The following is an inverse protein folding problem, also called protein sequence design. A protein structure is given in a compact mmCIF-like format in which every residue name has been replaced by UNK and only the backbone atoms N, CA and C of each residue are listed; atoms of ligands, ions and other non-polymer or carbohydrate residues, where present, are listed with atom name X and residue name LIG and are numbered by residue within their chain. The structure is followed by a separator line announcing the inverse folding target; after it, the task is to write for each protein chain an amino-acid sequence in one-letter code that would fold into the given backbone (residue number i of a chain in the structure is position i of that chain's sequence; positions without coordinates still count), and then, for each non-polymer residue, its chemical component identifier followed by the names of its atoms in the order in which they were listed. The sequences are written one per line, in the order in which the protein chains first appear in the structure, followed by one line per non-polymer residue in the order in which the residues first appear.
data_IF_469593840019
#
_entry.id   IF_469593840019
#
_cell.length_a   1.000
_cell.length_b   1.000
_cell.length_c   1.000
_cell.angle_alpha   90.00
_cell.angle_beta   90.00
_cell.angle_gamma   90.00
#
_symmetry.space_group_name_H-M   'P 1'
#
loop_
_entity.id
_entity.type
_entity.pdbx_description
1 polymer ?
#
# COMPACT_ATOMS: atom_id res chain seq x y z
N UNK A 1 8.51 4.69 -24.04
CA UNK A 1 7.73 4.34 -22.54
C UNK A 1 7.11 3.77 -22.37
N UNK A 2 6.66 2.46 -21.82
CA UNK A 2 5.64 1.93 -21.46
C UNK A 2 4.34 3.07 -20.65
N UNK A 3 3.33 2.03 -21.23
CA UNK A 3 2.26 3.10 -20.54
C UNK A 3 1.19 2.37 -19.66
N UNK A 4 0.05 2.61 -19.07
CA UNK A 4 -0.54 1.92 -18.37
C UNK A 4 -1.69 1.30 -19.74
N UNK A 5 -2.27 0.08 -19.11
CA UNK A 5 -3.22 -0.31 -20.18
C UNK A 5 -4.57 0.29 -19.97
N UNK A 6 -5.08 0.56 -21.30
CA UNK A 6 -6.14 0.84 -21.23
C UNK A 6 -7.83 0.12 -21.03
N UNK A 7 -7.35 -1.24 -21.11
CA UNK A 7 -8.41 -2.37 -21.06
C UNK A 7 -8.71 -2.43 -19.47
N UNK A 8 -7.47 -1.90 -18.43
CA UNK A 8 -7.04 -2.91 -17.47
C UNK A 8 -8.67 -3.54 -17.02
N UNK A 9 -8.58 -4.72 -16.10
CA UNK A 9 -9.91 -5.42 -15.48
C UNK A 9 -10.25 -4.99 -14.29
N UNK A 10 -9.17 -4.64 -13.42
CA UNK A 10 -9.13 -4.37 -12.28
C UNK A 10 -7.99 -3.57 -11.80
N UNK A 11 -8.54 -2.57 -10.41
CA UNK A 11 -7.11 -1.68 -9.96
C UNK A 11 -6.64 -1.99 -8.37
N UNK A 12 -5.75 -2.23 -7.98
CA UNK A 12 -4.92 -2.85 -6.78
C UNK A 12 -4.92 -1.45 -6.13
N UNK A 13 -5.27 -1.05 -4.94
CA UNK A 13 -3.96 -0.05 -4.29
C UNK A 13 -3.26 -0.63 -3.56
N UNK A 14 -1.71 -0.50 -3.44
CA UNK A 14 -1.37 0.38 -1.91
C UNK A 14 -2.49 1.31 -0.99
N UNK A 15 -1.77 1.04 0.26
CA UNK A 15 -2.11 2.09 1.09
C UNK A 15 -0.89 3.42 1.61
N UNK A 16 -0.07 2.59 2.13
CA UNK A 16 0.45 3.39 3.29
C UNK A 16 1.82 4.41 2.28
N UNK A 17 2.14 5.56 3.08
CA UNK A 17 2.90 6.18 1.87
C UNK A 17 2.26 6.21 0.05
N UNK A 18 1.07 5.77 -0.21
CA UNK A 18 0.30 5.90 -1.57
C UNK A 18 -0.86 6.54 -1.45
N UNK A 19 -1.82 5.90 -1.12
CA UNK A 19 -3.11 6.51 -0.84
C UNK A 19 -3.18 7.63 0.37
N UNK A 20 -2.95 7.04 1.47
CA UNK A 20 -2.51 7.73 3.00
C UNK A 20 -1.24 7.75 3.52
N UNK A 21 -1.07 8.90 4.24
CA UNK A 21 0.00 9.30 4.50
C UNK A 21 0.58 8.95 6.12
N UNK A 22 0.51 7.60 5.95
CA UNK A 22 1.34 7.49 7.24
C UNK A 22 2.29 7.39 7.79
N UNK A 23 3.28 7.79 6.76
CA UNK A 23 4.51 7.81 7.32
C UNK A 23 4.88 9.37 8.56
N UNK A 24 3.84 10.15 8.19
CA UNK A 24 3.77 11.13 9.37
C UNK A 24 3.52 10.33 10.62
N UNK A 25 2.49 9.66 10.67
CA UNK A 25 2.52 9.16 11.82
C UNK A 25 3.43 7.80 12.51
N UNK A 26 4.07 7.50 11.31
CA UNK A 26 5.51 6.96 11.83
C UNK A 26 6.11 7.53 12.23
N UNK A 27 6.55 9.17 11.98
CA UNK A 27 7.67 9.47 12.25
C UNK A 27 7.22 9.79 13.46
N UNK A 28 5.78 10.55 14.07
CA UNK A 28 5.83 11.34 15.59
C UNK A 28 6.14 10.19 16.23
N UNK A 29 5.41 8.52 16.10
CA UNK A 29 5.40 7.81 17.14
C UNK A 29 6.92 7.36 16.91
N UNK A 30 8.03 7.37 16.08
CA UNK A 30 9.41 6.70 16.10
C UNK A 30 10.06 8.03 17.02
N UNK A 31 9.49 9.83 16.63
CA UNK A 31 10.38 10.48 17.46
C UNK A 31 9.82 10.71 18.86
N UNK A 32 8.58 10.03 19.48
CA UNK A 32 8.35 9.69 20.79
C UNK A 32 8.89 8.68 21.44
N UNK A 33 9.17 7.68 20.51
CA UNK A 33 10.07 6.49 21.56
C UNK A 33 11.76 6.79 21.89
N UNK A 34 12.13 7.81 20.91
CA UNK A 34 13.63 8.21 20.62
C UNK A 34 13.97 9.27 22.00
N UNK A 35 12.83 10.05 22.11
CA UNK A 35 12.75 11.29 22.99
C UNK A 35 12.48 10.12 24.17
N UNK A 36 11.85 9.11 24.60
CA UNK A 36 11.68 8.50 25.43
C UNK A 36 13.28 7.64 26.29
N UNK A 37 13.90 7.42 25.37
CA UNK A 37 15.62 7.34 25.64
C UNK A 37 16.04 8.58 25.71
N UNK A 38 16.09 9.06 25.64
CA UNK A 38 16.83 10.77 25.70
C UNK A 38 17.66 11.14 24.69
N UNK A 39 17.23 10.34 23.33
CA UNK A 39 17.72 10.54 22.51
C UNK A 39 16.70 11.51 20.95
N UNK A 40 18.00 11.93 19.97
CA UNK A 40 16.93 12.75 18.91
C UNK A 40 16.45 12.26 17.61
N UNK A 41 15.08 12.58 17.37
CA UNK A 41 15.08 11.74 15.75
C UNK A 41 15.23 12.84 14.77
N UNK A 42 16.20 12.37 14.06
CA UNK A 42 16.40 13.43 12.50
C UNK A 42 16.51 12.48 11.47
N UNK A 43 17.04 12.73 10.38
CA UNK A 43 16.87 12.17 9.39
C UNK A 43 17.88 10.98 9.42
N UNK A 44 19.42 10.75 10.08
CA UNK A 44 19.86 9.62 10.30
C UNK A 44 19.21 8.55 10.88
N UNK A 45 18.03 8.97 12.03
CA UNK A 45 17.53 7.92 12.83
C UNK A 45 16.51 7.53 11.69
N UNK A 46 15.71 8.96 11.09
CA UNK A 46 14.38 7.94 10.26
C UNK A 46 15.32 6.83 9.11
N UNK A 47 16.35 6.79 8.40
CA UNK A 47 17.02 6.04 7.30
C UNK A 47 17.27 4.77 8.36
N UNK A 48 17.33 4.67 9.68
CA UNK A 48 17.43 3.16 10.15
C UNK A 48 16.41 2.68 10.03
N UNK A 49 14.84 3.12 9.57
CA UNK A 49 13.83 2.46 10.10
C UNK A 49 12.97 2.71 8.98
N UNK A 50 12.91 3.73 7.92
CA UNK A 50 12.45 4.20 6.74
C UNK A 50 12.24 2.85 5.74
N UNK A 51 11.58 2.54 5.49
CA UNK A 51 11.24 1.33 4.46
C UNK A 51 11.76 -0.35 4.99
N UNK A 52 11.99 -0.66 6.18
CA UNK A 52 11.88 -1.58 6.45
C UNK A 52 10.55 -2.41 7.06
N UNK A 53 10.93 -3.40 6.85
CA UNK A 53 9.75 -4.28 8.13
C UNK A 53 9.58 -3.90 9.71
N UNK A 54 8.33 -3.80 10.07
CA UNK A 54 8.21 -3.30 11.65
C UNK A 54 9.11 -3.78 12.28
N UNK A 55 9.08 -5.56 12.05
CA UNK A 55 10.37 -6.28 12.90
C UNK A 55 11.87 -5.42 12.48
N UNK A 56 11.93 -5.61 11.16
CA UNK A 56 13.75 -4.78 10.97
C UNK A 56 14.01 -3.07 11.70
N UNK A 57 12.60 -2.64 11.73
CA UNK A 57 12.78 -1.44 12.59
C UNK A 57 12.95 -1.61 13.93
N UNK A 58 12.18 -2.01 14.07
CA UNK A 58 12.01 -2.52 16.00
C UNK A 58 13.41 -2.94 16.27
N UNK A 59 13.89 -3.70 15.54
CA UNK A 59 15.64 -4.47 15.76
C UNK A 59 16.34 -2.98 15.44
N UNK A 60 16.56 -2.54 14.76
CA UNK A 60 17.24 -1.63 14.45
C UNK A 60 17.03 -0.52 15.64
N UNK A 61 16.01 -0.32 16.03
CA UNK A 61 16.21 0.86 17.40
C UNK A 61 16.12 0.13 18.24
N UNK A 62 16.42 -1.29 18.63
CA UNK A 62 16.83 -1.80 19.70
C UNK A 62 18.43 -1.73 19.55
N UNK A 63 18.66 -1.91 18.99
CA UNK A 63 20.87 -1.62 18.23
C UNK A 63 21.28 -0.52 18.69
N UNK A 64 20.19 0.52 18.31
CA UNK A 64 20.67 1.88 18.54
C UNK A 64 20.72 2.28 19.99
N UNK A 65 19.79 1.88 20.49
CA UNK A 65 19.28 1.83 21.93
C UNK A 65 20.47 1.26 22.90
N UNK A 66 21.07 0.36 22.25
CA UNK A 66 22.11 -0.69 23.32
C UNK A 66 21.16 -1.22 24.02
N UNK A 67 20.03 -2.02 23.61
CA UNK A 67 19.06 -3.03 24.23
C UNK A 67 18.78 -4.06 23.03
N UNK A 68 19.80 -4.98 23.09
CA UNK A 68 19.54 -6.37 22.32
C UNK A 68 18.50 -7.16 22.96
N UNK A 69 17.91 -7.65 22.29
CA UNK A 69 16.26 -8.50 22.09
C UNK A 69 15.42 -7.46 22.70
N UNK A 70 14.94 -6.25 22.92
CA UNK A 70 13.76 -5.60 23.23
C UNK A 70 13.35 -5.00 21.75
N UNK A 71 13.81 -5.54 20.34
CA UNK A 71 13.46 -5.74 19.63
C UNK A 71 11.27 -5.53 19.39
N UNK A 72 10.75 -7.09 19.90
CA UNK A 72 9.69 -7.03 20.27
C UNK A 72 8.67 -6.20 21.25
N UNK A 73 9.51 -5.68 22.25
CA UNK A 73 8.67 -4.88 23.13
C UNK A 73 8.92 -3.21 22.10
N UNK A 74 9.68 -3.19 21.28
CA UNK A 74 9.78 -1.54 21.18
C UNK A 74 8.58 -1.84 19.59
N UNK A 75 8.63 -2.82 18.88
CA UNK A 75 7.91 -3.12 18.12
C UNK A 75 6.27 -3.07 18.27
N UNK A 76 6.04 -3.36 19.25
CA UNK A 76 4.92 -3.13 20.35
C UNK A 76 4.47 -2.12 20.84
N UNK A 77 5.68 -0.84 20.88
CA UNK A 77 4.99 0.41 21.48
C UNK A 77 4.40 1.09 20.00
N UNK A 78 5.73 0.53 19.29
CA UNK A 78 5.87 1.57 17.53
C UNK A 78 4.28 1.44 17.23
N UNK A 79 3.56 0.21 16.76
CA UNK A 79 2.68 0.16 16.14
C UNK A 79 1.26 0.52 17.59
N UNK A 80 1.04 0.55 18.86
CA UNK A 80 0.49 1.35 20.09
C UNK A 80 0.39 2.73 19.69
N UNK A 81 1.61 3.53 19.17
CA UNK A 81 1.81 4.88 19.16
C UNK A 81 1.37 5.09 17.47
N UNK A 82 1.33 4.81 16.73
CA UNK A 82 1.20 4.28 15.28
C UNK A 82 -0.46 4.59 15.23
N UNK A 83 -1.02 3.18 15.73
CA UNK A 83 -2.57 3.21 15.65
C UNK A 83 -3.04 4.58 17.02
N UNK A 84 -2.42 5.21 17.56
CA UNK A 84 -2.81 6.41 18.30
C UNK A 84 -2.78 7.79 17.44
N UNK A 85 -1.67 7.70 16.72
CA UNK A 85 -1.99 8.88 15.47
C UNK A 85 -2.70 8.46 14.29
N UNK A 86 -2.81 7.66 13.74
CA UNK A 86 -4.04 7.42 12.75
C UNK A 86 -5.05 7.48 13.70
N UNK A 87 -5.72 6.77 14.41
CA UNK A 87 -6.60 7.10 15.29
C UNK A 87 -7.41 8.84 15.53
N UNK A 88 -6.30 9.79 15.24
CA UNK A 88 -6.13 11.32 14.97
C UNK A 88 -6.35 11.79 14.17
N UNK A 89 -5.89 11.03 13.09
CA UNK A 89 -6.60 11.41 11.95
C UNK A 89 -5.18 11.58 11.18
N UNK A 90 -5.19 10.33 9.77
CA UNK A 90 -4.03 10.70 8.49
C UNK A 90 -5.14 10.85 7.67
N UNK A 91 -4.16 12.16 6.77
CA UNK A 91 -4.76 12.24 5.32
C UNK A 91 -4.25 11.98 4.49
N UNK A 92 -5.57 11.45 3.33
CA UNK A 92 -5.11 11.20 1.72
C UNK A 92 -3.98 12.07 1.28
N UNK A 93 -2.92 11.40 0.57
CA UNK A 93 -2.09 11.61 -0.39
C UNK A 93 -2.53 12.67 -1.28
N UNK A 94 -1.95 13.54 -2.10
CA UNK A 94 -2.89 14.40 -3.01
C UNK A 94 -3.10 13.85 -4.58
N UNK A 95 -4.48 14.06 -4.50
CA UNK A 95 -5.50 12.58 -5.58
C UNK A 95 -5.16 11.52 -5.58
N UNK A 96 -5.16 11.31 -4.01
CA UNK A 96 -5.74 9.80 -3.55
C UNK A 96 -7.38 9.55 -3.69
N UNK A 97 -8.01 10.63 -3.62
CA UNK A 97 -9.38 10.22 -3.13
C UNK A 97 -10.01 10.59 -4.49
N UNK A 98 -9.55 11.47 -5.26
CA UNK A 98 -9.59 11.68 -6.70
C UNK A 98 -10.06 10.27 -7.58
N UNK A 99 -8.21 9.71 -7.52
CA UNK A 99 -8.18 8.65 -8.55
C UNK A 99 -9.09 7.64 -8.32
N UNK A 100 -9.01 7.42 -6.68
CA UNK A 100 -9.69 6.32 -6.18
C UNK A 100 -11.19 5.67 -6.60
N UNK A 101 -11.97 7.33 -6.94
CA UNK A 101 -13.32 7.32 -7.16
C UNK A 101 -13.86 7.02 -8.42
N UNK A 102 -12.58 7.58 -9.59
CA UNK A 102 -12.81 7.60 -10.65
C UNK A 102 -12.53 6.40 -11.32
N UNK A 103 -11.26 5.35 -10.19
CA UNK A 103 -11.64 4.08 -10.94
C UNK A 103 -12.69 3.17 -10.62
N UNK A 104 -13.22 3.22 -9.31
CA UNK A 104 -14.15 2.81 -9.00
C UNK A 104 -15.13 2.57 -9.93
N UNK A 105 -15.34 3.96 -10.24
CA UNK A 105 -16.44 4.11 -11.60
C UNK A 105 -16.30 3.42 -12.56
N UNK A 106 -15.42 2.62 -12.77
CA UNK A 106 -14.88 1.59 -13.85
C UNK A 106 -14.60 0.67 -14.22
N UNK A 107 -13.53 0.24 -12.79
CA UNK A 107 -13.40 -1.19 -12.69
C UNK A 107 -13.53 -1.89 -11.51
N UNK A 108 -13.77 -3.00 -11.23
CA UNK A 108 -13.81 -3.11 -9.20
C UNK A 108 -12.28 -3.01 -9.13
N UNK A 109 -12.48 -2.36 -7.50
CA UNK A 109 -11.11 -2.10 -6.88
C UNK A 109 -10.57 -2.65 -5.64
N UNK A 110 -10.09 -2.70 -5.19
CA UNK A 110 -9.36 -2.95 -4.03
C UNK A 110 -8.06 -2.56 -3.31
N UNK A 111 -7.36 -2.72 -1.83
CA UNK A 111 -6.45 -2.22 -1.54
C UNK A 111 -5.68 -3.52 -1.03
N UNK A 112 -4.47 -3.38 -1.44
CA UNK A 112 -3.36 -4.55 -0.81
C UNK A 112 -2.34 -3.59 0.14
N UNK A 113 -2.41 -4.00 1.13
CA UNK A 113 -1.20 -3.22 2.25
C UNK A 113 -0.54 -4.35 2.97
N UNK A 114 0.64 -4.07 3.54
CA UNK A 114 1.33 -4.44 4.31
C UNK A 114 1.42 -4.52 5.56
N UNK A 115 0.43 -3.40 5.93
CA UNK A 115 0.01 -3.11 7.35
C UNK A 115 -0.53 -4.77 7.91
N UNK A 116 -0.85 -4.51 9.34
CA UNK A 116 -1.79 -5.32 9.94
C UNK A 116 -3.53 -4.74 10.02
N UNK A 117 -4.45 -5.67 9.71
CA UNK A 117 -5.80 -5.42 9.31
C UNK A 117 -6.37 -4.15 10.35
N UNK A 118 -6.09 -3.92 11.83
CA UNK A 118 -5.89 -2.44 12.46
C UNK A 118 -5.98 -1.30 12.13
N UNK A 119 -4.35 -1.18 11.33
CA UNK A 119 -4.00 -0.34 11.19
C UNK A 119 -4.43 0.01 9.73
N UNK A 120 -4.88 -0.77 8.79
CA UNK A 120 -5.39 -0.90 7.58
C UNK A 120 -6.91 0.47 7.66
N UNK A 121 -7.67 0.06 8.51
CA UNK A 121 -8.85 0.06 8.54
C UNK A 121 -8.79 1.26 9.21
N UNK A 122 -7.91 1.67 10.23
CA UNK A 122 -7.63 2.89 10.91
C UNK A 122 -7.42 4.03 9.59
N UNK A 123 -6.34 3.87 8.83
CA UNK A 123 -5.64 4.58 7.77
C UNK A 123 -6.82 5.01 6.97
N UNK A 124 -7.30 4.08 6.15
CA UNK A 124 -8.61 4.03 4.78
C UNK A 124 -10.00 5.18 6.04
N UNK A 125 -10.32 4.76 6.81
CA UNK A 125 -11.11 5.41 7.80
C UNK A 125 -10.83 6.81 7.58
N UNK A 126 -9.56 7.16 8.02
CA UNK A 126 -9.47 8.25 8.52
C UNK A 126 -9.03 9.31 7.57
N UNK A 127 -8.81 8.57 6.22
CA UNK A 127 -8.50 9.26 4.85
C UNK A 127 -10.19 9.38 4.46
N UNK A 128 -11.09 9.31 4.58
CA UNK A 128 -12.47 8.91 3.77
C UNK A 128 -12.07 8.24 3.27
N UNK A 129 -11.44 7.20 2.68
CA UNK A 129 -11.48 5.79 1.96
C UNK A 129 -12.22 4.97 2.14
N UNK A 130 -12.38 4.10 3.44
CA UNK A 130 -13.06 2.62 3.57
C UNK A 130 -14.26 2.48 3.00
N UNK A 131 -14.84 3.35 2.77
CA UNK A 131 -16.14 3.06 2.06
C UNK A 131 -15.94 3.00 0.52
N UNK A 132 -14.92 3.42 -0.27
CA UNK A 132 -14.51 3.28 -1.70
C UNK A 132 -14.25 2.00 -1.72
N UNK A 133 -13.83 1.14 -0.95
CA UNK A 133 -13.81 -0.29 -1.32
C UNK A 133 -13.98 -1.54 -0.97
N UNK A 134 -14.52 -2.63 -1.94
CA UNK A 134 -15.63 -3.55 -1.45
C UNK A 134 -14.63 -4.70 -1.30
N UNK A 135 -13.05 -4.83 -1.36
CA UNK A 135 -12.25 -5.59 -1.10
C UNK A 135 -10.90 -5.14 0.01
N UNK A 136 -10.40 -5.22 0.89
CA UNK A 136 -8.85 -4.63 1.57
C UNK A 136 -8.76 -5.77 1.93
N UNK A 137 -6.88 -5.81 2.03
CA UNK A 137 -6.54 -7.08 2.34
C UNK A 137 -5.08 -6.32 3.13
N UNK A 138 -5.17 -7.03 4.25
CA UNK A 138 -3.83 -7.04 5.22
C UNK A 138 -3.05 -7.79 5.51
N UNK A 139 -1.61 -7.43 5.99
CA UNK A 139 -0.30 -8.68 5.81
C UNK A 139 -0.89 -9.86 6.99
N UNK A 140 -1.74 -9.67 7.78
CA UNK A 140 -2.09 -10.95 9.05
C UNK A 140 -3.23 -11.53 8.36
N UNK A 141 -3.46 -11.19 7.14
CA UNK A 141 -4.65 -11.83 6.34
C UNK A 141 -4.08 -12.98 5.51
N UNK A 142 -2.86 -12.92 4.85
CA UNK A 142 -2.07 -13.69 4.07
C UNK A 142 -0.41 -14.65 4.42
N UNK A 143 -0.64 -15.39 3.62
CA UNK A 143 0.48 -16.42 4.09
C UNK A 143 2.01 -15.65 4.63
N UNK A 144 2.45 -15.09 3.63
CA UNK A 144 3.28 -14.38 2.86
C UNK A 144 3.17 -13.46 2.35
N UNK A 145 3.29 -12.21 3.21
CA UNK A 145 2.98 -10.20 2.90
C UNK A 145 4.01 -9.71 1.74
N UNK A 146 4.02 -8.35 1.75
CA UNK A 146 4.82 -8.24 0.61
C UNK A 146 6.30 -8.22 1.31
N UNK A 147 7.22 -8.58 0.31
CA UNK A 147 7.57 -8.60 -1.16
C UNK A 147 6.60 -9.95 -1.73
N UNK A 148 5.95 -10.73 -1.32
CA UNK A 148 5.69 -12.23 -1.93
C UNK A 148 4.39 -11.77 -2.33
N UNK A 149 4.33 -12.17 -3.29
CA UNK A 149 2.55 -11.95 -4.29
C UNK A 149 1.57 -12.23 -3.45
N UNK A 150 1.65 -12.56 -2.48
CA UNK A 150 -0.02 -13.41 -1.78
C UNK A 150 -1.07 -12.45 -1.79
N UNK A 151 -0.53 -11.32 -1.49
CA UNK A 151 -1.49 -9.95 -1.21
C UNK A 151 -2.35 -9.40 -2.66
N UNK A 152 -1.31 -9.13 -3.49
CA UNK A 152 -2.11 -8.97 -4.78
C UNK A 152 -2.53 -10.33 -5.83
N UNK A 153 -2.38 -11.41 -5.56
CA UNK A 153 -3.12 -12.76 -6.39
C UNK A 153 -4.43 -12.34 -5.70
N UNK A 154 -4.55 -12.75 -4.50
CA UNK A 154 -5.86 -12.50 -3.52
C UNK A 154 -6.94 -11.48 -3.68
N UNK A 155 -6.36 -10.04 -3.66
CA UNK A 155 -6.95 -9.01 -4.34
C UNK A 155 -7.99 -9.44 -5.64
N UNK A 156 -6.62 -9.67 -6.43
CA UNK A 156 -7.11 -10.02 -8.40
C UNK A 156 -8.22 -11.62 -8.29
N UNK A 157 -7.78 -12.29 -7.03
CA UNK A 157 -8.64 -13.63 -7.28
C UNK A 157 -10.64 -12.93 -7.03
N UNK A 158 -10.47 -12.22 -5.67
CA UNK A 158 -11.97 -11.30 -5.23
C UNK A 158 -12.63 -10.78 -6.01
N UNK A 159 -12.10 -9.79 -6.79
CA UNK A 159 -12.05 -8.53 -8.13
C UNK A 159 -12.29 -9.86 -8.72
N UNK A 160 -12.22 -10.93 -9.14
CA UNK A 160 -12.05 -11.87 -10.69
C UNK A 160 -11.65 -11.76 -11.55
N UNK A 161 -10.32 -10.80 -11.40
CA UNK A 161 -9.74 -10.36 -12.72
C UNK A 161 -8.62 -10.89 -12.99
N UNK A 162 -8.04 -10.97 -13.96
CA UNK A 162 -6.88 -11.97 -14.41
C UNK A 162 -5.32 -10.80 -13.82
N UNK A 163 -4.46 -11.19 -12.94
CA UNK A 163 -3.32 -10.40 -12.76
C UNK A 163 -2.50 -9.91 -13.95
N UNK A 164 -2.09 -10.50 -14.77
CA UNK A 164 -2.29 -9.41 -16.21
C UNK A 164 -2.58 -8.50 -17.01
N UNK A 165 -4.16 -8.31 -16.13
CA UNK A 165 -5.00 -7.38 -16.76
C UNK A 165 -5.33 -6.20 -15.87
N UNK A 166 -4.65 -6.39 -15.03
CA UNK A 166 -4.57 -5.53 -13.69
C UNK A 166 -3.63 -4.83 -13.27
N UNK A 167 -3.79 -3.51 -12.84
CA UNK A 167 -2.66 -2.54 -12.71
C UNK A 167 -2.85 -2.31 -10.83
N UNK A 168 -1.68 -2.57 -9.86
CA UNK A 168 -1.11 -2.27 -9.11
C UNK A 168 -0.69 -0.69 -9.40
N UNK A 169 -1.02 -0.01 -8.12
CA UNK A 169 -0.71 1.36 -7.65
C UNK A 169 0.13 1.06 -6.27
N UNK A 170 1.79 1.49 -6.49
CA UNK A 170 2.67 1.26 -5.33
C UNK A 170 3.43 2.60 -5.30
N UNK A 171 4.41 2.33 -4.02
CA UNK A 171 5.64 3.35 -3.53
C UNK A 171 6.77 3.01 -3.16
N UNK A 172 6.71 2.05 -3.00
CA UNK A 172 7.58 0.93 -2.66
C UNK A 172 8.71 0.12 -3.45
N UNK A 173 9.52 -0.42 -3.34
CA UNK A 173 10.30 -1.68 -4.18
C UNK A 173 9.43 -2.86 -3.31
N UNK A 174 9.61 -2.80 -2.07
CA UNK A 174 8.57 -4.15 -1.35
C UNK A 174 7.81 -4.49 -2.41
N UNK A 175 6.63 -3.41 -2.53
CA UNK A 175 5.09 -3.91 -3.09
C UNK A 175 5.65 -3.89 -4.68
N UNK A 176 6.38 -2.97 -5.20
CA UNK A 176 6.44 -3.08 -6.43
C UNK A 176 6.95 -4.89 -7.08
N UNK A 177 8.20 -5.22 -5.63
CA UNK A 177 8.13 -6.65 -6.45
C UNK A 177 7.05 -7.34 -6.40
N UNK A 178 6.24 -7.89 -5.02
CA UNK A 178 4.84 -8.32 -4.54
C UNK A 178 4.19 -8.21 -6.40
N UNK A 179 3.70 -6.72 -6.52
CA UNK A 179 3.20 -6.68 -7.54
C UNK A 179 3.54 -7.34 -9.06
N UNK A 180 4.41 -7.26 -9.42
CA UNK A 180 5.11 -7.69 -10.36
C UNK A 180 5.32 -9.10 -10.24
N UNK A 181 5.40 -9.68 -9.09
CA UNK A 181 5.56 -11.50 -8.99
C UNK A 181 4.26 -12.01 -9.02
N UNK A 182 3.23 -11.55 -8.78
CA UNK A 182 1.91 -11.69 -9.05
C UNK A 182 1.42 -11.24 -10.54
N UNK A 183 2.30 -11.00 -11.37
CA UNK A 183 1.90 -10.28 -12.69
C UNK A 183 1.18 -9.62 -12.98
N UNK A 184 0.93 -8.59 -12.23
CA UNK A 184 0.29 -7.07 -12.20
C UNK A 184 1.53 -6.05 -13.52
N UNK A 185 0.27 -5.29 -13.74
CA UNK A 185 1.25 -4.03 -14.10
C UNK A 185 1.15 -2.91 -12.89
N UNK A 186 2.07 -2.39 -13.35
CA UNK A 186 2.55 -1.09 -11.68
C UNK A 186 2.91 0.17 -12.22
N UNK A 187 1.80 1.05 -11.87
CA UNK A 187 2.43 1.98 -11.70
C UNK A 187 2.64 2.67 -10.05
N UNK A 188 3.44 3.52 -10.06
CA UNK A 188 4.63 3.45 -9.30
C UNK A 188 4.50 5.51 -8.86
N UNK A 189 4.39 5.57 -7.98
CA UNK A 189 4.41 7.18 -6.79
C UNK A 189 5.35 7.19 -5.76
N UNK A 190 6.48 7.12 -5.75
CA UNK A 190 7.61 7.17 -5.05
C UNK A 190 7.09 8.17 -3.77
N UNK A 191 7.33 7.21 -2.57
CA UNK A 191 6.97 7.48 -1.30
C UNK A 191 8.82 8.37 -0.93
N UNK A 192 9.42 7.80 -1.61
CA UNK A 192 10.76 8.37 -1.75
C UNK A 192 11.71 8.84 -3.04
N UNK A 193 11.92 10.07 -2.69
CA UNK A 193 12.64 10.92 -4.19
C UNK A 193 13.78 10.04 -4.22
N UNK A 194 14.44 9.90 -5.80
CA UNK A 194 15.17 9.53 -6.65
C UNK A 194 15.59 8.03 -6.45
N UNK A 195 14.61 7.09 -5.75
CA UNK A 195 14.47 5.53 -5.83
C UNK A 195 14.19 5.21 -7.58
N UNK A 196 15.20 4.33 -7.80
CA UNK A 196 15.49 3.81 -9.68
C UNK A 196 14.09 2.58 -9.48
N UNK A 197 12.63 2.48 -9.25
CA UNK A 197 11.63 1.45 -9.22
C UNK A 197 11.64 0.93 -10.78
N UNK A 198 11.63 -0.31 -10.81
CA UNK A 198 10.42 -1.36 -12.05
C UNK A 198 9.15 -0.56 -12.00
N UNK A 199 8.83 -0.25 -12.95
CA UNK A 199 7.76 0.43 -13.35
C UNK A 199 7.02 0.08 -14.77
N UNK A 200 5.55 0.89 -14.79
CA UNK A 200 5.56 0.77 -16.53
C UNK A 200 4.75 2.19 -16.50
N UNK A 201 4.55 2.70 -15.33
CA UNK A 201 4.00 3.94 -15.43
C UNK A 201 4.75 4.43 -14.06
N UNK A 202 5.32 5.92 -13.84
CA UNK A 202 6.10 6.39 -12.64
C UNK A 202 5.39 8.35 -12.99
N UNK A 203 5.09 8.57 -11.62
CA UNK A 203 4.54 9.84 -11.67
C UNK A 203 5.10 10.30 -10.28
N UNK A 204 5.11 11.56 -10.04
CA UNK A 204 5.15 12.10 -8.67
C UNK A 204 4.26 12.25 -7.69
N UNK A 205 2.82 12.35 -8.62
CA UNK A 205 1.53 12.31 -7.72
C UNK A 205 0.42 11.86 -8.14
N UNK A 206 -0.19 10.87 -7.40
CA UNK A 206 -1.77 10.66 -7.74
C UNK A 206 -2.98 11.45 -8.43
N UNK A 207 -2.47 13.05 -8.13
CA UNK A 207 -3.14 13.82 -8.84
C UNK A 207 -2.32 14.30 -10.22
N UNK A 208 -1.40 13.50 -10.75
CA UNK A 208 -1.10 13.77 -12.21
C UNK A 208 -2.37 13.43 -13.77
N UNK A 209 -2.59 14.62 -14.18
CA UNK A 209 -3.92 14.98 -15.07
C UNK A 209 -3.29 13.84 -15.93
N UNK A 210 -2.39 13.25 -16.39
CA UNK A 210 -2.55 12.78 -17.21
C UNK A 210 -2.78 10.91 -16.52
N UNK A 211 -2.72 10.89 -15.60
CA UNK A 211 -3.41 9.57 -14.81
C UNK A 211 -4.72 9.89 -14.27
N UNK A 212 -5.36 10.99 -13.76
CA UNK A 212 -6.67 10.62 -13.73
C UNK A 212 -7.54 10.69 -14.97
N UNK A 213 -6.96 11.85 -15.83
CA UNK A 213 -7.12 11.17 -17.67
C UNK A 213 -7.21 9.33 -17.90
N UNK A 214 -6.47 8.76 -17.82
CA UNK A 214 -6.24 6.88 -17.74
C UNK A 214 -7.26 6.75 -17.08
N UNK A 215 -7.29 7.13 -15.45
CA UNK A 215 -8.28 6.27 -14.50
C UNK A 215 -9.98 6.48 -15.15
N UNK A 216 -10.22 7.84 -15.79
CA UNK A 216 -11.53 7.54 -16.46
C UNK A 216 -11.74 7.39 -17.47
N UNK A 217 -10.48 7.53 -18.68
CA UNK A 217 -10.80 6.66 -19.61
C UNK A 217 -10.83 5.20 -19.57
N UNK A 218 -10.41 4.50 -18.52
CA UNK A 218 -10.85 2.69 -18.69
C UNK A 218 -12.23 2.85 -18.74
N UNK A 219 -12.22 1.09 -19.74
CA UNK A 219 -13.70 0.99 -20.08
C UNK A 219 -14.22 0.19 -19.03
N UNK A 220 -15.82 0.34 -19.22
CA UNK A 220 -16.82 0.08 -18.08
C UNK A 220 -16.50 -1.99 -18.07
N UNK A 221 -16.40 -2.00 -16.85
CA UNK A 221 -16.81 -4.12 -16.58
C UNK A 221 -18.14 -3.89 -16.49
N UNK A 222 -18.74 -4.52 -17.58
CA UNK A 222 -20.13 -4.55 -17.77
C UNK A 222 -20.23 -5.72 -16.76
N UNK A 223 -21.16 -5.96 -15.99
CA UNK A 223 -21.49 -6.49 -14.57
C UNK A 223 -21.77 -7.95 -15.16
N UNK A 224 -22.29 -8.54 -16.24
CA UNK A 224 -23.12 -9.18 -16.93
C UNK A 224 -22.31 -10.55 -17.50
N UNK A 225 -20.86 -10.66 -17.11
CA UNK A 225 -20.09 -11.87 -17.86
C UNK A 225 -19.39 -12.75 -16.57
N UNK A 226 -20.13 -13.72 -15.93
CA UNK A 226 -20.24 -14.34 -15.02
C UNK A 226 -20.93 -15.51 -15.76
N UNK A 227 -19.85 -16.36 -16.83
CA UNK A 227 -20.51 -17.46 -17.48
C UNK A 227 -19.77 -18.47 -16.10
N UNK A 228 -20.23 -19.70 -15.49
CA UNK A 228 -19.77 -20.84 -14.76
C UNK A 228 -18.69 -21.28 -15.90
N UNK A 229 -17.69 -21.36 -15.93
CA UNK A 229 -16.43 -22.66 -16.13
C UNK A 229 -17.43 -23.65 -16.00
N UNK A 230 -18.02 -24.43 -17.00
CA UNK A 230 -18.60 -25.80 -16.48
C UNK A 230 -17.65 -26.51 -16.61
N UNK A 231 -17.47 -27.88 -15.47
CA UNK A 231 -16.34 -28.77 -15.26
C UNK A 231 -16.12 -29.18 -16.48
N UNK A 232 -14.92 -29.46 -16.83
CA UNK A 232 -13.87 -30.53 -17.96
C UNK A 232 -14.42 -32.20 -17.14
N UNK A 233 -15.18 -32.74 -17.26
CA UNK A 233 -15.07 -33.86 -17.23
C UNK A 233 -14.04 -34.52 -17.90
N UNK A 234 -12.68 -34.81 -17.27
CA UNK A 234 -12.43 -35.92 -18.07
C UNK A 234 -11.62 -37.03 -16.57
#
# INVERSE_FOLDING_TARGET
MRSLPTDAEAVVFDCDGLLVNTEDCWTVAETAIFAGHGLPFGPVQKALVLGRTLEAAGQAMADHFGRPGAAAEICAELVERVRGELARGATALPGAVELVRACRTRVPIAVASNSPRELLDLALESAGLMDCFTHTFAADEVRSPKPAPDLYLTACAALGAAPNRSVAFEDSATGITSARTAGLHVAVVPSLPGSDLDHDWLGTSLADPQLLGWARGLGRRDSLARRPLAPRLA
#
